data_IF_073581352895
#
_entry.id   IF_073581352895
#
_cell.length_a   1.000
_cell.length_b   1.000
_cell.length_c   1.000
_cell.angle_alpha   90.00
_cell.angle_beta   90.00
_cell.angle_gamma   90.00
#
_symmetry.space_group_name_H-M   'P 1'
#
loop_
_entity.id
_entity.type
_entity.pdbx_description
1 polymer ?
#
# COMPACT_ATOMS: atom_id res chain seq x y z
N UNK A 1 -11.02 14.94 9.33
CA UNK A 1 -9.32 14.53 8.80
C UNK A 1 -9.37 12.89 8.73
N UNK A 2 -9.24 11.92 8.31
CA UNK A 2 -8.76 10.75 8.39
C UNK A 2 -6.91 10.58 8.33
N UNK A 3 -6.39 10.01 9.23
CA UNK A 3 -5.18 9.60 9.06
C UNK A 3 -5.06 8.33 8.96
N UNK A 4 -4.21 7.88 7.52
CA UNK A 4 -4.20 6.85 7.37
C UNK A 4 -2.67 6.24 7.07
N UNK A 5 -1.25 7.59 7.27
CA UNK A 5 -0.56 7.55 7.76
C UNK A 5 -0.21 6.48 9.15
N UNK A 6 -0.50 6.93 10.13
CA UNK A 6 -0.34 6.73 11.27
C UNK A 6 -1.54 4.95 11.51
N UNK A 7 -2.41 5.52 11.14
CA UNK A 7 -3.67 4.14 11.15
C UNK A 7 -4.03 3.72 9.77
N UNK A 8 -2.92 3.08 8.99
CA UNK A 8 -2.82 2.32 7.48
C UNK A 8 -4.43 1.28 7.40
N UNK A 9 -4.38 1.01 6.62
CA UNK A 9 -6.10 0.39 6.68
C UNK A 9 -5.27 -1.38 5.92
N UNK A 10 -5.84 -1.98 6.33
CA UNK A 10 -5.44 -3.32 5.96
C UNK A 10 -4.81 -3.84 4.76
N UNK A 11 -5.30 -3.18 3.66
CA UNK A 11 -4.24 -3.81 2.45
C UNK A 11 -3.12 -2.93 2.25
N UNK A 12 -2.67 -2.03 3.39
CA UNK A 12 -1.70 -1.15 3.03
C UNK A 12 -1.49 0.18 2.62
N UNK A 13 -2.91 0.68 2.62
CA UNK A 13 -2.88 2.35 1.60
C UNK A 13 -2.71 3.05 3.03
N UNK A 14 -1.88 4.26 2.58
CA UNK A 14 -1.45 5.66 3.63
C UNK A 14 -1.66 6.72 2.79
N UNK A 15 -2.55 7.78 3.31
CA UNK A 15 -2.90 8.50 2.93
C UNK A 15 -3.37 10.05 3.98
N UNK A 16 -3.12 11.44 4.09
CA UNK A 16 -4.05 12.14 5.70
C UNK A 16 -5.18 12.08 4.02
N UNK A 17 -6.17 11.95 5.39
CA UNK A 17 -7.41 12.80 3.98
C UNK A 17 -8.11 13.71 4.94
N UNK A 18 -8.16 14.77 3.96
CA UNK A 18 -9.00 16.20 4.38
C UNK A 18 -10.22 16.40 3.31
N UNK A 19 -11.33 16.54 4.44
CA UNK A 19 -12.50 17.11 3.78
C UNK A 19 -12.95 18.43 3.92
N UNK A 20 -13.40 19.12 2.96
CA UNK A 20 -13.53 20.70 3.44
C UNK A 20 -15.15 20.40 2.00
N UNK A 21 -15.93 21.37 3.10
CA UNK A 21 -17.32 21.99 2.26
C UNK A 21 -17.28 23.52 2.16
N UNK A 22 -17.40 23.76 0.80
CA UNK A 22 -17.48 25.22 0.34
C UNK A 22 -18.36 25.77 1.12
N UNK A 23 -18.71 26.73 2.01
CA UNK A 23 -19.60 27.38 2.68
C UNK A 23 -20.34 27.95 2.07
N UNK A 24 -20.07 28.39 0.14
CA UNK A 24 -21.31 28.96 -0.44
C UNK A 24 -22.11 28.04 -1.07
N UNK A 25 -20.57 27.21 -1.85
CA UNK A 25 -21.48 26.06 -2.48
C UNK A 25 -22.07 25.08 -2.49
N UNK A 26 -21.47 24.52 -1.48
CA UNK A 26 -22.09 23.59 -0.60
C UNK A 26 -20.71 22.31 -1.66
N UNK A 27 -19.72 22.49 -2.37
CA UNK A 27 -19.45 22.01 -3.47
C UNK A 27 -17.83 21.55 -1.84
N UNK A 28 -17.68 19.81 -2.05
CA UNK A 28 -17.12 19.01 -1.12
C UNK A 28 -15.88 19.11 -2.03
N UNK A 29 -14.74 19.57 -1.43
CA UNK A 29 -13.30 19.30 -2.01
C UNK A 29 -12.77 18.05 -0.73
N UNK A 30 -11.81 16.66 -1.52
CA UNK A 30 -10.92 16.19 -0.72
C UNK A 30 -9.64 16.59 -1.34
N UNK A 31 -9.01 16.33 -0.24
CA UNK A 31 -7.17 16.74 -0.34
C UNK A 31 -6.77 15.79 0.33
N UNK A 32 -6.25 14.85 -0.67
CA UNK A 32 -4.97 14.03 0.21
C UNK A 32 -3.70 14.27 0.25
N UNK A 33 -3.08 13.97 1.39
CA UNK A 33 -1.32 14.27 1.25
C UNK A 33 -0.84 12.96 1.50
N UNK A 34 0.48 12.48 0.11
CA UNK A 34 1.26 11.53 0.08
C UNK A 34 2.25 11.83 0.20
N UNK A 35 3.15 11.26 0.57
CA UNK A 35 4.62 10.92 0.53
C UNK A 35 4.79 10.18 -0.86
N UNK A 36 5.93 10.55 -2.16
CA UNK A 36 6.39 10.31 -3.43
C UNK A 36 6.09 8.93 -3.36
N UNK A 37 6.47 7.96 -1.97
CA UNK A 37 6.47 6.03 -1.79
C UNK A 37 5.08 6.13 -2.19
N UNK A 38 4.22 6.70 -0.97
CA UNK A 38 2.86 6.02 -0.58
C UNK A 38 1.97 6.72 -2.25
N UNK A 39 2.40 7.90 -3.04
CA UNK A 39 1.78 8.22 -4.14
C UNK A 39 2.03 7.19 -5.01
N UNK A 40 3.13 6.69 -5.47
CA UNK A 40 3.74 5.73 -6.26
C UNK A 40 3.16 4.15 -5.90
N UNK A 41 3.23 3.98 -5.26
CA UNK A 41 2.64 2.54 -4.35
C UNK A 41 0.76 2.70 -4.69
N UNK A 42 -0.02 3.90 -4.16
CA UNK A 42 -1.43 4.25 -4.80
C UNK A 42 -1.63 3.81 -6.01
N UNK A 43 -0.55 4.40 -6.48
CA UNK A 43 -0.76 4.38 -8.31
C UNK A 43 -0.66 3.36 -8.83
N UNK A 44 0.19 2.84 -8.12
CA UNK A 44 0.73 1.53 -8.83
C UNK A 44 -0.25 0.17 -8.68
N UNK A 45 -0.93 0.34 -7.43
CA UNK A 45 -2.22 -0.31 -6.94
C UNK A 45 -3.14 -0.28 -7.93
N UNK A 46 -3.54 1.12 -8.41
CA UNK A 46 -4.70 1.22 -9.36
C UNK A 46 -4.48 0.99 -10.41
N UNK A 47 -3.09 1.00 -11.14
CA UNK A 47 -2.66 1.02 -12.36
C UNK A 47 -3.02 -1.36 -12.78
N UNK A 48 -2.54 -1.88 -11.84
CA UNK A 48 -2.99 -3.29 -11.57
C UNK A 48 -4.24 -3.47 -10.87
N UNK A 49 -4.98 -2.73 -10.49
CA UNK A 49 -6.49 -3.26 -10.41
C UNK A 49 -7.23 -2.89 -11.57
N UNK A 50 -6.81 -1.80 -12.48
CA UNK A 50 -7.02 -1.98 -14.03
C UNK A 50 -6.67 -2.69 -14.48
N UNK A 51 -5.42 -2.88 -14.57
CA UNK A 51 -4.88 -3.88 -16.24
C UNK A 51 -5.62 -5.49 -15.40
N UNK A 52 -5.88 -6.23 -14.08
CA UNK A 52 -6.00 -7.58 -13.10
C UNK A 52 -7.72 -7.69 -14.26
N UNK A 53 -8.40 -6.61 -14.36
CA UNK A 53 -9.91 -6.63 -15.39
C UNK A 53 -10.08 -7.32 -16.62
N UNK A 54 -8.76 -7.71 -17.06
CA UNK A 54 -8.70 -8.01 -18.76
C UNK A 54 -7.90 -9.05 -18.34
N UNK A 55 -7.08 -10.13 -17.49
CA UNK A 55 -6.33 -11.22 -17.52
C UNK A 55 -5.69 -12.26 -16.44
N UNK A 56 -6.07 -11.01 -15.24
CA UNK A 56 -5.32 -11.79 -13.86
C UNK A 56 -6.42 -12.53 -13.31
N UNK A 57 -7.51 -12.99 -13.61
CA UNK A 57 -8.19 -13.76 -13.13
C UNK A 57 -8.14 -15.02 -12.90
N UNK A 58 -7.24 -15.58 -13.51
CA UNK A 58 -7.33 -16.90 -13.04
C UNK A 58 -6.13 -18.04 -12.58
N UNK A 59 -6.11 -17.52 -11.13
CA UNK A 59 -6.15 -17.89 -10.19
C UNK A 59 -5.65 -17.67 -8.71
N UNK A 60 -4.47 -17.79 -8.46
CA UNK A 60 -3.92 -17.53 -7.07
C UNK A 60 -3.33 -16.16 -7.05
N UNK A 61 -2.83 -15.17 -8.10
CA UNK A 61 -2.92 -14.06 -8.58
C UNK A 61 -2.94 -12.86 -7.54
N UNK A 62 -4.33 -12.82 -7.43
CA UNK A 62 -5.06 -11.91 -6.66
C UNK A 62 -4.10 -11.52 -5.06
N UNK A 63 -3.92 -12.93 -4.51
CA UNK A 63 -3.65 -13.12 -3.52
C UNK A 63 -2.30 -12.20 -3.22
N UNK A 64 -1.24 -12.92 -4.56
CA UNK A 64 -0.17 -12.39 -4.65
C UNK A 64 0.18 -10.98 -4.31
N UNK A 65 -0.69 -10.12 -5.60
CA UNK A 65 -0.29 -8.88 -5.78
C UNK A 65 -0.66 -8.49 -4.36
N UNK A 66 -1.79 -8.73 -3.65
CA UNK A 66 -2.44 -7.75 -2.00
C UNK A 66 -0.93 -8.40 -1.07
N UNK A 67 -0.16 -9.40 -1.14
CA UNK A 67 0.42 -9.25 -0.30
C UNK A 67 1.83 -8.92 -0.49
N UNK A 68 1.85 -8.60 -2.11
CA UNK A 68 3.05 -7.79 -2.15
C UNK A 68 2.94 -6.20 -1.95
N UNK A 69 1.75 -6.08 -2.35
CA UNK A 69 1.20 -4.44 -1.96
C UNK A 69 1.25 -4.09 -0.57
N UNK A 70 1.20 -4.88 0.48
CA UNK A 70 1.21 -4.97 1.91
C UNK A 70 2.51 -5.14 2.41
N UNK A 71 2.99 -5.68 1.96
CA UNK A 71 4.56 -5.69 2.27
C UNK A 71 5.26 -4.88 1.96
N UNK A 72 5.10 -3.91 0.51
CA UNK A 72 5.48 -2.89 0.15
C UNK A 72 4.97 -1.62 1.17
N UNK A 73 3.74 -1.69 0.83
CA UNK A 73 3.43 -0.49 2.12
C UNK A 73 4.27 -0.53 4.01
N UNK A 74 4.41 -1.63 4.30
CA UNK A 74 5.12 -1.85 5.71
C UNK A 74 6.72 -1.50 5.05
N UNK A 75 7.37 -1.94 3.84
CA UNK A 75 8.49 -1.42 4.07
C UNK A 75 8.96 -0.22 3.83
N UNK A 76 7.73 0.60 3.02
CA UNK A 76 7.82 2.14 2.85
C UNK A 76 7.84 2.97 4.53
N UNK A 77 6.75 2.14 5.53
CA UNK A 77 6.91 2.90 6.59
C UNK A 77 7.89 2.97 7.20
N UNK A 78 8.71 1.96 6.93
CA UNK A 78 10.15 2.06 8.16
C UNK A 78 11.14 2.92 7.22
N UNK A 79 11.30 3.01 5.55
CA UNK A 79 11.90 4.10 5.19
C UNK A 79 11.36 5.33 5.60
N UNK A 80 10.41 5.91 5.25
CA UNK A 80 9.52 6.75 5.77
C UNK A 80 9.63 6.99 7.45
N UNK A 81 9.93 6.04 8.33
CA UNK A 81 9.80 6.34 9.81
C UNK A 81 8.22 6.39 10.30
N UNK A 82 7.20 6.25 9.42
CA UNK A 82 5.66 6.37 10.17
C UNK A 82 5.06 5.13 10.62
N UNK A 83 3.86 5.03 11.38
CA UNK A 83 3.78 3.82 12.21
C UNK A 83 3.66 2.55 11.01
N UNK A 84 3.97 1.54 11.52
CA UNK A 84 3.94 -0.06 10.97
C UNK A 84 2.72 -0.36 11.28
N UNK A 85 1.92 -1.09 10.58
CA UNK A 85 0.64 -1.92 10.94
C UNK A 85 1.05 -3.18 12.01
N UNK A 86 0.37 -3.34 12.63
CA UNK A 86 0.43 -3.85 13.92
C UNK A 86 1.36 -5.17 13.80
N UNK A 87 0.09 -6.16 12.88
CA UNK A 87 0.57 -7.09 12.64
C UNK A 87 2.51 -7.45 11.82
N UNK A 88 2.57 -6.46 11.62
CA UNK A 88 3.89 -6.40 11.39
C UNK A 88 4.95 -5.77 11.91
N UNK A 89 4.49 -5.49 13.65
CA UNK A 89 5.83 -4.67 14.06
C UNK A 89 6.79 -5.78 15.22
N UNK A 90 6.12 -6.92 14.78
CA UNK A 90 7.26 -8.11 15.70
C UNK A 90 8.38 -8.36 14.32
N UNK A 91 7.53 -8.62 13.40
CA UNK A 91 8.93 -8.66 11.83
C UNK A 91 10.09 -8.23 12.15
N UNK A 92 11.02 -8.77 12.19
CA UNK A 92 12.43 -8.06 11.64
C UNK A 92 12.41 -8.05 10.19
N UNK A 93 12.06 -7.42 9.64
CA UNK A 93 12.23 -6.87 8.19
C UNK A 93 13.70 -7.42 7.39
N UNK A 94 14.30 -6.86 7.93
CA UNK A 94 16.17 -7.27 7.95
C UNK A 94 16.27 -8.87 7.48
N UNK A 95 15.99 -9.49 8.08
CA UNK A 95 15.45 -11.36 7.60
C UNK A 95 14.64 -11.70 6.66
N UNK A 96 13.34 -10.90 6.74
CA UNK A 96 11.74 -11.35 5.48
C UNK A 96 12.74 -10.84 4.44
N UNK A 97 12.74 -9.60 4.24
CA UNK A 97 13.01 -9.14 2.65
C UNK A 97 14.28 -10.23 1.82
N UNK A 98 15.54 -10.01 3.05
CA UNK A 98 16.24 -11.32 2.33
C UNK A 98 16.16 -12.68 1.89
N UNK A 99 14.46 -13.64 2.47
CA UNK A 99 14.08 -14.36 2.22
C UNK A 99 13.26 -14.71 1.50
N UNK A 100 12.65 -13.62 0.74
CA UNK A 100 12.07 -13.65 -0.05
C UNK A 100 13.07 -13.33 -1.53
N UNK A 101 13.84 -13.01 -1.07
CA UNK A 101 14.73 -12.72 -2.50
C UNK A 101 15.36 -13.82 -2.83
N UNK A 102 15.40 -14.56 -1.98
CA UNK A 102 16.01 -15.96 -1.99
C UNK A 102 15.08 -16.91 -2.55
N UNK A 103 13.36 -17.10 -2.20
CA UNK A 103 12.85 -17.83 -2.64
C UNK A 103 12.46 -17.61 -4.04
N UNK A 104 12.40 -16.33 -4.96
CA UNK A 104 12.34 -15.88 -6.08
C UNK A 104 13.42 -16.31 -6.99
N UNK A 105 14.44 -16.31 -6.38
CA UNK A 105 16.07 -17.06 -7.20
C UNK A 105 15.48 -18.32 -7.26
N UNK A 106 14.98 -19.07 -6.26
CA UNK A 106 15.01 -20.56 -6.46
C UNK A 106 14.09 -21.12 -7.38
N UNK A 107 13.20 -20.58 -7.61
CA UNK A 107 11.68 -20.91 -8.32
C UNK A 107 11.38 -20.57 -9.80
N UNK A 108 13.10 -20.01 -10.53
CA UNK A 108 12.87 -19.70 -11.78
C UNK A 108 13.72 -20.88 -12.25
N UNK A 109 14.00 -21.75 -12.00
CA UNK A 109 14.81 -22.55 -12.90
C UNK A 109 14.03 -24.26 -12.78
#
# INVERSE_FOLDING_TARGET
MNDYINKPKDDGYRSCHLMFTDIKTKCKVEIQIRTKLQHSWATAVEIIDMGSNSKIKQGNGEVIYKDFFKLSSVLFSYLEKTNVMEQYKSYDLKKHIIFKKNYIQNTIY
#
